data_IF_488276597922
#
_entry.id   IF_488276597922
#
_cell.length_a   1.000
_cell.length_b   1.000
_cell.length_c   1.000
_cell.angle_alpha   90.00
_cell.angle_beta   90.00
_cell.angle_gamma   90.00
#
_symmetry.space_group_name_H-M   'P 1'
#
loop_
_entity.id
_entity.type
_entity.pdbx_description
1 polymer ?
#
# COMPACT_ATOMS: atom_id res chain seq x y z
N UNK A 1 29.09 -22.00 -23.42
CA UNK A 1 27.80 -21.69 -22.79
C UNK A 1 27.92 -20.77 -21.26
N UNK A 2 27.45 -19.66 -21.25
CA UNK A 2 27.21 -18.62 -20.40
C UNK A 2 26.19 -19.15 -19.36
N UNK A 3 26.60 -19.78 -18.53
CA UNK A 3 25.86 -20.06 -17.03
C UNK A 3 24.68 -18.75 -16.69
N UNK A 4 24.06 -19.06 -16.73
CA UNK A 4 22.54 -18.70 -15.98
C UNK A 4 22.99 -17.85 -14.62
N UNK A 5 22.85 -17.39 -14.55
CA UNK A 5 22.92 -17.11 -12.84
C UNK A 5 21.25 -17.16 -12.85
N UNK A 6 21.29 -18.29 -12.18
CA UNK A 6 19.95 -18.35 -11.20
C UNK A 6 20.07 -17.56 -10.09
N UNK A 7 19.06 -16.32 -10.43
CA UNK A 7 19.13 -15.24 -9.04
C UNK A 7 18.72 -16.46 -7.73
N UNK A 8 18.99 -16.77 -6.92
CA UNK A 8 19.04 -17.64 -5.83
C UNK A 8 18.19 -16.68 -4.92
N UNK A 9 16.67 -17.14 -5.00
CA UNK A 9 15.72 -16.39 -4.28
C UNK A 9 16.67 -15.47 -2.82
N UNK A 10 16.25 -14.53 -3.18
CA UNK A 10 16.46 -13.96 -1.62
C UNK A 10 15.22 -14.15 -0.73
N UNK A 11 16.62 -15.13 0.09
CA UNK A 11 15.71 -15.43 1.51
C UNK A 11 15.21 -13.90 2.14
N UNK A 12 13.80 -14.25 1.70
CA UNK A 12 13.02 -12.98 2.46
C UNK A 12 13.80 -12.78 4.04
N UNK A 13 13.90 -11.22 4.29
CA UNK A 13 14.58 -10.67 5.39
C UNK A 13 12.88 -10.22 5.86
N UNK A 14 12.35 -11.32 7.02
CA UNK A 14 11.03 -10.94 7.20
C UNK A 14 11.03 -9.72 8.46
N UNK A 15 12.41 -9.43 9.48
CA UNK A 15 12.52 -8.19 9.95
C UNK A 15 12.26 -7.04 8.85
N UNK A 16 13.36 -7.31 8.05
CA UNK A 16 13.28 -5.85 6.77
C UNK A 16 12.00 -5.53 6.67
N UNK A 17 11.30 -6.54 5.99
CA UNK A 17 10.01 -6.48 5.84
C UNK A 17 8.91 -6.12 6.24
N UNK A 18 8.75 -6.79 7.94
CA UNK A 18 8.13 -5.77 8.86
C UNK A 18 8.13 -4.69 9.21
N UNK A 19 9.81 -4.14 9.07
CA UNK A 19 10.35 -2.99 8.89
C UNK A 19 9.40 -2.02 8.48
N UNK A 20 9.24 -2.23 6.77
CA UNK A 20 8.95 -1.71 5.35
C UNK A 20 7.65 -1.47 6.21
N UNK A 21 6.71 -2.42 6.55
CA UNK A 21 5.00 -2.36 6.43
C UNK A 21 5.06 -1.29 8.04
N UNK A 22 6.34 -1.22 8.64
CA UNK A 22 5.64 -0.34 10.10
C UNK A 22 5.77 0.85 9.26
N UNK A 23 6.68 1.32 8.43
CA UNK A 23 6.83 2.63 7.59
C UNK A 23 5.89 3.04 7.00
N UNK A 24 5.13 2.00 6.11
CA UNK A 24 3.94 1.76 5.74
C UNK A 24 2.67 2.56 5.98
N UNK A 25 2.78 2.00 7.33
CA UNK A 25 1.68 2.33 8.36
C UNK A 25 1.77 4.00 8.71
N UNK A 26 2.89 4.10 8.53
CA UNK A 26 3.29 5.44 9.21
C UNK A 26 3.12 6.68 8.18
N UNK A 27 3.52 6.14 7.17
CA UNK A 27 3.60 7.14 5.79
C UNK A 27 1.66 7.49 5.57
N UNK A 28 0.18 6.08 5.81
CA UNK A 28 -0.68 6.23 5.45
C UNK A 28 -1.43 6.68 6.82
N UNK A 29 -1.11 6.57 8.41
CA UNK A 29 -0.95 7.20 9.32
C UNK A 29 -1.46 8.77 9.25
N UNK A 30 0.08 9.74 9.07
CA UNK A 30 0.35 10.82 8.21
C UNK A 30 -0.26 11.02 7.15
N UNK A 31 -0.56 10.47 6.05
CA UNK A 31 -1.50 10.87 5.47
C UNK A 31 -3.24 11.00 5.87
N UNK A 32 -3.52 9.97 6.59
CA UNK A 32 -4.86 10.21 7.36
C UNK A 32 -5.18 11.48 8.26
N UNK A 33 -4.17 11.68 9.20
CA UNK A 33 -4.06 12.58 9.50
C UNK A 33 -4.75 14.11 8.93
N UNK A 34 -3.71 13.93 7.91
CA UNK A 34 -3.15 15.51 6.70
C UNK A 34 -4.97 15.69 6.33
N UNK A 35 -5.47 14.74 6.28
CA UNK A 35 -6.85 14.50 5.37
C UNK A 35 -7.78 14.92 6.26
N UNK A 36 -7.54 14.49 7.43
CA UNK A 36 -8.47 14.86 8.08
C UNK A 36 -8.44 16.05 8.88
N UNK A 37 -7.26 16.80 8.92
CA UNK A 37 -7.34 18.15 9.45
C UNK A 37 -7.59 19.05 7.94
N UNK A 38 -7.21 18.88 6.73
CA UNK A 38 -7.45 19.18 5.52
C UNK A 38 -9.17 19.26 5.30
N UNK A 39 -9.60 18.74 6.36
CA UNK A 39 -11.67 18.52 6.39
C UNK A 39 -12.15 19.72 7.40
N UNK A 40 -11.22 20.52 8.09
CA UNK A 40 -11.47 21.54 9.37
C UNK A 40 -10.92 22.84 8.52
N UNK A 41 -9.59 22.17 7.88
CA UNK A 41 -9.01 23.90 7.19
C UNK A 41 -9.86 24.78 6.50
N UNK A 42 -9.89 25.95 6.28
CA UNK A 42 -10.11 26.61 4.90
C UNK A 42 -9.01 27.14 4.15
N UNK A 43 -9.27 27.58 3.12
CA UNK A 43 -8.37 28.25 2.24
C UNK A 43 -7.10 27.42 2.14
N UNK A 44 -5.77 28.70 1.86
CA UNK A 44 -4.37 28.36 1.45
C UNK A 44 -3.71 26.80 2.60
N UNK A 45 -4.56 26.85 3.86
CA UNK A 45 -4.27 25.96 4.54
C UNK A 45 -4.58 24.75 4.15
N UNK A 46 -5.80 24.30 3.73
CA UNK A 46 -6.47 23.00 3.28
C UNK A 46 -5.36 22.73 2.15
N UNK A 47 -5.42 23.76 1.02
CA UNK A 47 -4.78 23.40 -0.38
C UNK A 47 -3.07 22.56 0.50
N UNK A 48 -2.66 23.46 1.09
CA UNK A 48 -1.48 22.49 1.74
C UNK A 48 -1.01 21.37 2.25
N UNK A 49 -2.62 21.15 3.38
CA UNK A 49 -2.64 19.96 3.74
C UNK A 49 -2.80 18.56 3.06
N UNK A 50 -3.83 19.07 1.40
CA UNK A 50 -4.31 18.31 0.39
C UNK A 50 -2.67 18.04 -0.55
N UNK A 51 -1.55 18.92 -0.09
CA UNK A 51 -0.21 18.84 -0.82
C UNK A 51 0.51 17.89 -0.16
N UNK A 52 0.66 17.73 0.82
CA UNK A 52 1.18 17.00 2.23
C UNK A 52 -0.03 15.73 2.04
N UNK A 53 -0.62 15.57 1.96
CA UNK A 53 -1.43 13.97 2.05
C UNK A 53 -0.88 13.42 0.47
N UNK A 54 -0.66 13.97 -0.41
CA UNK A 54 -0.65 13.42 -1.68
C UNK A 54 1.27 13.21 -1.73
N UNK A 55 1.44 14.13 -1.10
CA UNK A 55 3.63 13.37 -0.76
C UNK A 55 3.72 11.82 -0.04
N UNK A 56 2.48 12.34 0.86
CA UNK A 56 2.45 10.93 2.53
C UNK A 56 2.40 9.69 1.65
N UNK A 57 1.00 10.09 0.20
CA UNK A 57 1.10 8.75 -0.37
C UNK A 57 2.08 8.71 -1.62
N UNK A 58 2.72 9.25 -2.26
CA UNK A 58 3.53 9.18 -3.09
C UNK A 58 4.89 8.46 -2.23
N UNK A 59 4.88 8.64 -1.01
CA UNK A 59 5.95 8.22 0.00
C UNK A 59 5.93 6.96 0.48
N UNK A 60 4.06 6.48 0.46
CA UNK A 60 3.75 5.62 0.74
C UNK A 60 3.60 4.30 -0.76
N UNK A 61 4.23 4.73 -1.75
CA UNK A 61 3.99 4.30 -2.86
C UNK A 61 5.54 3.60 -3.23
N UNK A 62 6.61 3.96 -2.85
CA UNK A 62 8.05 4.00 -2.65
C UNK A 62 8.02 2.94 -1.65
N UNK A 63 7.55 2.83 -0.29
CA UNK A 63 8.09 1.82 0.55
C UNK A 63 7.05 0.35 -0.07
N UNK A 64 6.22 0.67 -0.84
CA UNK A 64 5.37 -0.31 -1.67
C UNK A 64 5.98 -0.89 -2.80
N UNK A 65 6.99 -0.08 -3.15
CA UNK A 65 7.70 -0.99 -4.38
C UNK A 65 8.84 -1.52 -3.66
N UNK A 66 9.73 -0.76 -2.42
CA UNK A 66 10.12 -1.34 -1.66
C UNK A 66 10.01 -2.53 -1.10
N UNK A 67 8.57 -3.33 -0.71
CA UNK A 67 8.20 -4.52 -0.64
C UNK A 67 7.59 -5.28 -1.52
N UNK A 68 7.94 -5.07 -2.50
CA UNK A 68 7.29 -5.63 -3.57
C UNK A 68 8.83 -6.07 -4.50
N UNK A 69 9.96 -5.63 -3.92
CA UNK A 69 11.21 -6.12 -4.70
C UNK A 69 11.50 -7.57 -3.59
N UNK A 70 10.92 -7.37 -2.56
CA UNK A 70 11.02 -8.56 -1.05
C UNK A 70 10.22 -9.43 -1.14
N UNK A 71 8.66 -9.42 -1.67
CA UNK A 71 7.58 -9.86 -2.19
C UNK A 71 7.02 -10.14 -3.50
N UNK A 72 7.43 -10.96 -4.24
CA UNK A 72 7.06 -11.24 -5.62
C UNK A 72 5.42 -11.78 -5.00
N UNK A 73 4.90 -11.99 -4.57
CA UNK A 73 3.68 -12.33 -4.34
C UNK A 73 2.70 -11.36 -4.44
N UNK A 74 2.80 -10.18 -3.72
CA UNK A 74 2.98 -8.86 -3.56
C UNK A 74 3.01 -8.49 -4.96
N UNK A 75 3.93 -8.34 -5.80
CA UNK A 75 4.32 -7.87 -6.24
C UNK A 75 3.50 -7.53 -7.66
N UNK A 76 2.98 -9.13 -7.70
CA UNK A 76 2.30 -10.07 -8.75
C UNK A 76 0.85 -9.98 -8.73
N UNK A 77 0.56 -9.67 -7.68
CA UNK A 77 -1.24 -9.26 -7.19
C UNK A 77 -1.08 -7.36 -7.47
N UNK A 78 -0.28 -7.04 -7.30
CA UNK A 78 -0.85 -5.33 -7.71
C UNK A 78 -0.46 -5.35 -9.14
N UNK A 79 0.28 -5.80 -10.33
CA UNK A 79 0.38 -6.03 -11.53
C UNK A 79 -0.81 -6.54 -11.56
N UNK A 80 -1.27 -7.41 -11.63
CA UNK A 80 -2.87 -7.83 -11.35
C UNK A 80 -3.90 -6.88 -11.81
N UNK A 81 -3.93 -6.05 -10.35
CA UNK A 81 -5.00 -5.40 -10.39
C UNK A 81 -4.31 -4.43 -11.15
N UNK A 82 -2.92 -3.89 -11.04
CA UNK A 82 -2.93 -2.33 -12.04
C UNK A 82 -3.49 -2.45 -13.63
N UNK A 83 -2.78 -3.74 -14.44
CA UNK A 83 -3.26 -4.14 -15.96
C UNK A 83 -5.00 -4.35 -15.81
N UNK A 84 -5.82 -4.63 -14.78
CA UNK A 84 -7.49 -4.45 -14.66
C UNK A 84 -7.44 -3.18 -14.94
N UNK A 85 -6.85 -2.20 -14.65
CA UNK A 85 -7.19 -0.63 -13.97
C UNK A 85 -6.36 0.29 -15.56
N UNK A 86 -5.84 -0.36 -16.23
CA UNK A 86 -4.92 0.43 -17.56
C UNK A 86 -5.70 0.44 -18.68
N UNK A 87 -6.83 -0.73 -18.83
CA UNK A 87 -7.73 -0.79 -19.88
C UNK A 87 -8.85 0.27 -19.81
N UNK A 88 -9.44 1.04 -18.31
CA UNK A 88 -10.48 1.74 -17.82
C UNK A 88 -10.12 3.09 -18.24
N UNK A 89 -8.45 3.96 -18.13
CA UNK A 89 -8.28 5.25 -17.91
C UNK A 89 -7.26 5.49 -19.26
N UNK A 90 -7.91 6.75 -20.21
CA UNK A 90 -7.53 7.82 -20.64
C UNK A 90 -8.05 9.17 -20.02
N UNK A 91 -7.93 9.42 -19.19
CA UNK A 91 -8.10 11.08 -18.79
C UNK A 91 -7.07 11.19 -17.46
N UNK A 92 -5.92 12.34 -18.09
CA UNK A 92 -5.29 12.85 -16.64
C UNK A 92 -6.06 13.83 -16.22
N UNK A 93 -6.97 13.74 -15.50
CA UNK A 93 -7.46 14.88 -14.51
C UNK A 93 -6.69 15.14 -13.34
N UNK A 94 -6.23 16.45 -12.84
CA UNK A 94 -5.87 17.02 -11.41
C UNK A 94 -6.41 16.27 -10.73
N UNK A 95 -5.54 16.15 -9.45
CA UNK A 95 -6.03 14.83 -8.20
C UNK A 95 -7.44 15.87 -7.75
N UNK A 96 -8.20 15.13 -7.44
CA UNK A 96 -9.48 15.18 -6.49
C UNK A 96 -9.47 14.89 -6.13
N UNK A 97 -9.07 15.42 -4.31
CA UNK A 97 -9.18 15.06 -3.16
C UNK A 97 -10.57 14.96 -2.66
N UNK A 98 -11.27 16.83 -2.73
CA UNK A 98 -11.80 17.23 -2.03
C UNK A 98 -13.74 16.81 -1.89
N UNK A 99 -13.73 16.09 -3.30
CA UNK A 99 -14.77 15.66 -3.69
C UNK A 99 -15.38 14.39 -2.84
N UNK A 100 -14.05 13.12 -2.74
CA UNK A 100 -14.04 12.25 -2.50
C UNK A 100 -13.27 11.84 -0.86
N UNK A 101 -13.13 12.82 -0.20
CA UNK A 101 -12.17 12.41 0.66
C UNK A 101 -12.96 11.90 2.36
N UNK A 102 -13.36 11.60 2.42
CA UNK A 102 -14.48 10.32 3.21
C UNK A 102 -14.34 8.96 2.78
N UNK A 103 -14.46 8.95 1.27
CA UNK A 103 -14.48 7.51 0.76
C UNK A 103 -13.04 7.33 1.07
N UNK A 104 -11.84 8.15 0.79
CA UNK A 104 -10.28 8.61 1.31
C UNK A 104 -9.94 7.58 2.61
N UNK A 105 -10.56 8.46 3.57
CA UNK A 105 -10.36 8.41 5.13
C UNK A 105 -10.31 6.46 4.88
N UNK A 106 -11.55 6.40 4.70
CA UNK A 106 -12.20 4.87 4.81
C UNK A 106 -11.06 3.85 4.11
N UNK A 107 -10.68 3.67 2.51
CA UNK A 107 -9.57 3.38 2.28
C UNK A 107 -8.58 3.06 3.03
N UNK A 108 -7.87 4.36 3.24
CA UNK A 108 -6.80 4.42 4.17
C UNK A 108 -6.71 3.84 5.20
N UNK A 109 -7.92 3.73 6.16
CA UNK A 109 -8.20 2.99 7.52
C UNK A 109 -7.92 1.58 6.83
N UNK A 110 -8.80 1.33 5.88
CA UNK A 110 -8.70 -0.05 5.47
C UNK A 110 -7.52 -0.91 5.28
N UNK A 111 -6.43 -0.50 4.19
CA UNK A 111 -4.84 -0.06 4.43
C UNK A 111 -4.37 -0.28 5.84
N UNK A 112 -4.42 0.71 6.36
CA UNK A 112 -3.70 0.33 7.77
C UNK A 112 -4.08 -0.85 8.35
N UNK A 113 -5.16 -1.30 8.38
CA UNK A 113 -5.43 -3.33 9.23
C UNK A 113 -4.39 -3.87 8.06
N UNK A 114 -4.87 -3.78 6.69
CA UNK A 114 -3.90 -4.58 6.45
C UNK A 114 -2.62 -4.83 6.56
N UNK A 115 -1.85 -3.69 6.07
CA UNK A 115 -0.59 -3.31 6.85
C UNK A 115 -0.55 -4.17 8.39
N UNK A 116 -1.41 -4.06 9.42
CA UNK A 116 -0.77 -4.02 10.56
C UNK A 116 -0.76 -5.61 10.66
N UNK A 117 -1.87 -5.82 9.99
CA UNK A 117 -2.19 -7.62 9.94
C UNK A 117 -0.93 -8.52 9.50
N UNK A 118 -0.56 -7.66 8.09
CA UNK A 118 0.47 -8.34 7.53
C UNK A 118 1.92 -8.55 8.49
N UNK A 119 2.03 -7.50 9.15
CA UNK A 119 3.08 -7.21 10.40
C UNK A 119 2.75 -8.26 11.14
N UNK A 120 1.61 -8.45 11.86
CA UNK A 120 1.04 -9.57 12.97
C UNK A 120 1.88 -10.99 12.56
N UNK A 121 1.50 -11.24 11.25
CA UNK A 121 1.08 -12.68 10.52
C UNK A 121 3.01 -13.07 10.44
N UNK A 122 3.44 -11.94 9.65
CA UNK A 122 4.97 -12.00 9.99
C UNK A 122 6.06 -12.54 11.34
N UNK A 123 5.31 -12.04 12.05
CA UNK A 123 5.77 -12.36 13.24
C UNK A 123 5.73 -13.77 13.87
N UNK A 124 4.55 -14.39 13.31
CA UNK A 124 3.77 -15.44 13.95
C UNK A 124 4.48 -17.13 13.40
N UNK A 125 5.50 -16.74 12.72
CA UNK A 125 6.26 -17.82 11.59
C UNK A 125 6.73 -18.81 12.08
N UNK A 126 6.55 -19.72 13.47
CA UNK A 126 7.18 -21.39 14.07
C UNK A 126 5.81 -21.11 14.59
N UNK A 127 4.49 -21.16 14.29
CA UNK A 127 3.35 -21.62 14.45
C UNK A 127 2.87 -23.03 13.49
N UNK A 128 2.73 -24.20 14.42
CA UNK A 128 2.34 -25.53 13.83
C UNK A 128 0.79 -24.89 12.77
N UNK A 129 0.38 -23.57 12.50
CA UNK A 129 -0.78 -23.61 11.88
C UNK A 129 -0.12 -22.74 10.46
N UNK A 130 1.27 -22.68 10.08
CA UNK A 130 2.21 -22.13 9.29
C UNK A 130 0.89 -22.18 7.68
N UNK A 131 0.21 -23.42 7.44
CA UNK A 131 -0.12 -23.12 5.94
C UNK A 131 -1.80 -22.03 5.97
N UNK A 132 -2.98 -22.35 6.95
CA UNK A 132 -3.43 -20.61 7.39
C UNK A 132 -3.14 -19.53 6.88
N UNK A 133 -1.60 -19.47 7.81
CA UNK A 133 -0.72 -17.97 7.57
C UNK A 133 -0.52 -17.86 5.98
N UNK A 134 -0.20 -18.86 5.26
CA UNK A 134 0.13 -18.81 4.20
C UNK A 134 -0.95 -18.26 3.42
N UNK A 135 -2.02 -18.85 3.49
CA UNK A 135 -3.11 -18.78 3.05
C UNK A 135 -3.72 -17.40 2.80
N UNK A 136 -3.71 -16.94 4.63
CA UNK A 136 -3.89 -15.61 5.12
C UNK A 136 -3.04 -14.06 4.41
N UNK A 137 -1.46 -14.57 4.24
CA UNK A 137 -0.81 -14.16 3.43
C UNK A 137 -1.27 -13.39 2.07
N UNK A 138 -1.49 -14.57 1.46
CA UNK A 138 -1.62 -14.20 0.13
C UNK A 138 -3.56 -13.33 -0.08
N UNK A 139 -4.66 -13.47 1.12
CA UNK A 139 -5.60 -12.62 0.62
C UNK A 139 -5.50 -11.15 1.27
N UNK A 140 -4.27 -11.18 2.04
CA UNK A 140 -3.87 -9.79 2.22
C UNK A 140 -3.67 -9.33 1.41
N UNK A 141 -2.58 -9.73 0.64
CA UNK A 141 -1.37 -8.92 -0.57
C UNK A 141 -2.61 -8.63 -1.70
N UNK A 142 -3.60 -9.53 -1.89
CA UNK A 142 -4.66 -9.06 -3.28
C UNK A 142 -5.60 -7.96 -2.55
N UNK A 143 -6.13 -7.95 -1.18
CA UNK A 143 -6.65 -6.82 -0.51
C UNK A 143 -5.87 -5.53 -0.46
N UNK A 144 -4.92 -5.43 -0.02
CA UNK A 144 -3.78 -4.33 -0.14
C UNK A 144 -3.65 -4.04 -1.59
N UNK A 145 -3.12 -4.71 -2.83
CA UNK A 145 -3.32 -4.65 -4.43
C UNK A 145 -4.73 -3.48 -5.01
N UNK A 146 -5.93 -4.12 -4.27
CA UNK A 146 -7.11 -3.83 -4.45
C UNK A 146 -7.35 -2.62 -3.96
N UNK A 147 -7.08 -2.04 -2.68
CA UNK A 147 -7.65 -1.27 -1.96
C UNK A 147 -6.44 0.21 -2.73
N UNK A 148 -5.05 -0.61 -3.10
CA UNK A 148 -4.63 0.57 -3.63
C UNK A 148 -4.96 1.10 -4.79
N UNK A 149 -5.41 -0.14 -5.67
CA UNK A 149 -6.17 0.95 -7.40
C UNK A 149 -7.34 1.73 -6.80
N UNK A 150 -7.85 1.50 -5.65
CA UNK A 150 -9.34 1.90 -5.54
C UNK A 150 -8.39 3.21 -4.90
N UNK A 151 -7.57 3.42 -4.01
CA UNK A 151 -7.43 4.78 -3.61
C UNK A 151 -7.00 5.73 -4.81
N UNK A 152 -6.00 4.89 -5.86
CA UNK A 152 -5.10 5.74 -7.11
C UNK A 152 -6.69 5.95 -7.92
N UNK A 153 -8.17 5.43 -8.21
CA UNK A 153 -8.78 5.74 -8.78
C UNK A 153 -9.83 7.12 -8.31
N UNK A 154 -9.39 7.39 -7.25
CA UNK A 154 -10.00 8.34 -6.37
C UNK A 154 -9.14 9.88 -5.94
N UNK A 155 -7.98 9.55 -5.99
CA UNK A 155 -6.92 10.85 -6.14
C UNK A 155 -7.07 10.91 -7.37
#
# INVERSE_FOLDING_TARGET
>A
MKKTHTRKPMSMDLEHIGMLHSEAIEQLDLMYTTLEAAEQASDTMRDSLDDMSANHWDAYMDVIHLICMHDEALSSALKRYSTRVGEVQEAQGERQFSLHRVCLLFLLLALLRHHRRLEHIFKLRSNPMSDYFQESLTMEREHISNLITLTQKLM
#
